data_IF_815225731225
#
_entry.id   IF_815225731225
#
_cell.length_a   1.000
_cell.length_b   1.000
_cell.length_c   1.000
_cell.angle_alpha   90.00
_cell.angle_beta   90.00
_cell.angle_gamma   90.00
#
_symmetry.space_group_name_H-M   'P 1'
#
loop_
_entity.id
_entity.type
_entity.pdbx_description
1 polymer ?
#
# COMPACT_ATOMS: atom_id res chain seq x y z
N UNK A 1 -13.03 -8.01 -52.82
CA UNK A 1 -13.19 -8.92 -51.80
C UNK A 1 -12.04 -8.80 -51.03
N UNK A 2 -11.53 -7.61 -50.75
CA UNK A 2 -10.22 -7.05 -50.61
C UNK A 2 -9.31 -6.15 -49.25
N UNK A 3 -10.62 -6.84 -48.19
CA UNK A 3 -10.45 -6.00 -47.09
C UNK A 3 -10.33 -7.07 -45.27
N UNK A 4 -9.51 -8.08 -46.17
CA UNK A 4 -9.71 -8.98 -44.94
C UNK A 4 -7.78 -9.13 -44.90
N UNK A 5 -7.36 -8.82 -45.40
CA UNK A 5 -5.61 -8.18 -45.55
C UNK A 5 -4.59 -7.92 -44.07
N UNK A 6 -5.86 -6.57 -43.36
CA UNK A 6 -4.88 -5.22 -42.96
C UNK A 6 -5.21 -5.90 -41.08
N UNK A 7 -5.87 -7.37 -40.98
CA UNK A 7 -6.39 -7.50 -39.12
C UNK A 7 -5.81 -8.80 -39.06
N UNK A 8 -4.11 -9.27 -39.57
CA UNK A 8 -3.64 -10.24 -38.75
C UNK A 8 -1.65 -9.47 -38.89
N UNK A 9 -1.75 -8.12 -38.89
CA UNK A 9 -0.44 -7.83 -37.97
C UNK A 9 -0.48 -7.26 -36.76
N UNK A 10 -1.48 -7.12 -35.56
CA UNK A 10 -1.42 -7.18 -34.16
C UNK A 10 -1.64 -8.00 -33.40
N UNK A 11 -0.76 -9.40 -33.47
CA UNK A 11 -0.83 -10.43 -32.29
C UNK A 11 0.43 -10.25 -32.02
N UNK A 12 1.71 -9.89 -32.24
CA UNK A 12 2.85 -10.04 -31.44
C UNK A 12 3.57 -8.73 -31.22
N UNK A 13 2.86 -7.49 -30.66
CA UNK A 13 3.74 -6.49 -29.88
C UNK A 13 4.28 -7.31 -28.70
N UNK A 14 5.70 -7.82 -28.38
CA UNK A 14 6.22 -8.11 -27.45
C UNK A 14 5.88 -7.50 -26.49
N UNK A 15 5.44 -8.34 -25.62
CA UNK A 15 5.20 -7.60 -24.59
C UNK A 15 6.21 -7.14 -23.90
N UNK A 16 6.54 -5.99 -23.26
CA UNK A 16 7.35 -4.98 -23.09
C UNK A 16 7.30 -4.78 -21.19
N UNK A 17 6.64 -6.22 -20.74
CA UNK A 17 6.21 -5.83 -19.44
C UNK A 17 4.70 -5.61 -19.22
N UNK A 18 4.28 -4.45 -20.10
CA UNK A 18 3.90 -3.05 -19.37
C UNK A 18 2.52 -3.82 -19.03
N UNK A 19 2.16 -4.87 -19.80
CA UNK A 19 0.87 -5.00 -19.56
C UNK A 19 0.56 -5.95 -18.69
N UNK A 20 1.73 -6.97 -17.93
CA UNK A 20 1.86 -7.91 -17.09
C UNK A 20 2.34 -6.85 -15.58
N UNK A 21 2.62 -5.62 -15.79
CA UNK A 21 2.80 -4.72 -14.35
C UNK A 21 1.74 -4.34 -14.38
N UNK A 22 0.58 -3.59 -15.19
CA UNK A 22 0.00 -2.69 -15.02
C UNK A 22 -1.27 -3.39 -14.06
N UNK A 23 -1.38 -4.90 -15.05
CA UNK A 23 -2.36 -5.89 -14.65
C UNK A 23 -2.49 -6.21 -13.15
N UNK A 24 -1.00 -6.44 -12.60
CA UNK A 24 -0.74 -7.11 -11.71
C UNK A 24 -1.01 -5.77 -10.02
N UNK A 25 -0.60 -4.59 -10.70
CA UNK A 25 -1.03 -3.87 -9.68
C UNK A 25 -2.31 -3.18 -9.59
N UNK A 26 -3.41 -3.57 -10.83
CA UNK A 26 -4.62 -3.39 -10.69
C UNK A 26 -5.58 -4.23 -9.48
N UNK A 27 -4.72 -5.94 -9.68
CA UNK A 27 -4.99 -6.61 -9.42
C UNK A 27 -4.96 -6.40 -7.16
N UNK A 28 -3.59 -6.29 -7.16
CA UNK A 28 -3.06 -5.52 -5.89
C UNK A 28 -4.05 -4.45 -5.29
N UNK A 29 -4.39 -3.23 -6.38
CA UNK A 29 -4.77 -2.27 -5.80
C UNK A 29 -6.56 -2.16 -5.38
N UNK A 30 -7.18 -3.47 -6.46
CA UNK A 30 -8.50 -3.48 -5.89
C UNK A 30 -8.30 -4.45 -4.36
N UNK A 31 -7.83 -5.42 -4.77
CA UNK A 31 -8.09 -6.02 -3.36
C UNK A 31 -7.28 -5.75 -2.57
N UNK A 32 -6.30 -4.65 -1.77
CA UNK A 32 -5.94 -4.29 -1.21
C UNK A 32 -7.50 -2.70 -0.54
N UNK A 33 -7.50 -2.10 -1.81
CA UNK A 33 -8.76 -1.46 -1.12
C UNK A 33 -10.00 -2.06 -0.91
N UNK A 34 -10.06 -3.25 -1.05
CA UNK A 34 -10.92 -3.95 -0.51
C UNK A 34 -11.02 -4.80 0.89
N UNK A 35 -9.87 -4.72 1.08
CA UNK A 35 -9.22 -5.33 2.59
C UNK A 35 -9.18 -4.03 3.50
N UNK A 36 -8.43 -3.00 2.69
CA UNK A 36 -8.50 -1.97 4.15
C UNK A 36 -9.76 -1.58 4.27
N UNK A 37 -10.43 -1.16 2.81
CA UNK A 37 -12.20 -0.33 3.61
C UNK A 37 -12.79 -1.30 4.11
N UNK A 38 -13.12 -2.60 4.14
CA UNK A 38 -13.65 -3.81 4.86
C UNK A 38 -12.93 -3.38 6.27
N UNK A 39 -11.16 -3.31 6.41
CA UNK A 39 -11.19 -3.25 7.91
C UNK A 39 -11.45 -1.68 8.06
N UNK A 40 -11.83 -0.80 7.83
CA UNK A 40 -12.22 0.34 8.15
C UNK A 40 -13.27 0.60 8.61
N UNK A 41 -14.37 -0.03 7.64
CA UNK A 41 -15.94 -0.57 8.16
C UNK A 41 -15.91 -1.53 9.71
N UNK A 42 -15.27 -2.24 10.00
CA UNK A 42 -15.24 -3.18 11.55
C UNK A 42 -14.29 -1.94 12.47
N UNK A 43 -13.75 -1.73 11.95
CA UNK A 43 -13.08 -0.57 12.91
C UNK A 43 -13.83 0.54 13.26
N UNK A 44 -14.63 0.82 12.70
CA UNK A 44 -15.87 2.17 12.88
C UNK A 44 -16.70 1.26 13.23
N UNK A 45 -17.38 0.01 12.82
CA UNK A 45 -18.31 -0.92 13.72
C UNK A 45 -17.82 -1.04 15.30
N UNK A 46 -16.61 -1.86 15.71
CA UNK A 46 -16.17 -1.55 16.93
C UNK A 46 -16.11 -0.41 17.64
N UNK A 47 -15.83 0.97 17.08
CA UNK A 47 -16.10 1.53 17.69
C UNK A 47 -17.52 2.08 18.00
N UNK A 48 -18.67 2.35 16.92
CA UNK A 48 -20.15 2.72 16.94
C UNK A 48 -20.68 1.53 18.43
N UNK A 49 -20.66 0.28 18.26
CA UNK A 49 -21.23 -0.80 19.17
C UNK A 49 -20.51 -0.27 20.53
N UNK A 50 -19.60 0.59 20.76
CA UNK A 50 -19.14 0.24 22.10
C UNK A 50 -18.75 -1.19 23.15
N UNK A 51 -18.80 -1.63 22.23
CA UNK A 51 -18.48 -3.55 22.84
C UNK A 51 -17.39 -3.29 24.27
N UNK A 52 -18.20 -3.41 25.08
CA UNK A 52 -17.18 -3.79 26.30
C UNK A 52 -15.85 -4.08 26.29
N UNK A 53 -15.36 -4.73 25.78
CA UNK A 53 -14.42 -5.47 25.88
C UNK A 53 -12.98 -4.38 25.24
N UNK A 54 -13.79 -3.58 24.33
CA UNK A 54 -12.75 -2.48 23.75
C UNK A 54 -12.97 -1.16 24.52
N UNK A 55 -13.45 -0.94 24.75
CA UNK A 55 -14.08 0.12 25.66
C UNK A 55 -14.06 0.34 27.14
N UNK A 56 -13.59 -1.04 27.70
CA UNK A 56 -13.70 -0.81 29.31
C UNK A 56 -12.37 -1.80 29.76
N UNK A 57 -11.55 -1.98 28.77
CA UNK A 57 -10.30 -3.02 29.34
C UNK A 57 -9.13 -1.92 29.00
N UNK A 58 -9.15 -0.66 29.67
CA UNK A 58 -7.97 -0.38 29.17
C UNK A 58 -6.38 -0.24 28.01
N UNK A 59 -7.54 -0.47 27.05
CA UNK A 59 -6.83 -0.26 25.80
C UNK A 59 -6.36 0.66 25.45
N UNK A 60 -4.64 0.88 25.36
CA UNK A 60 -4.50 2.30 25.45
C UNK A 60 -4.83 3.08 23.77
N UNK A 61 -5.34 4.15 23.83
CA UNK A 61 -5.33 5.42 22.88
C UNK A 61 -4.63 5.29 22.12
N UNK A 62 -3.46 4.50 21.48
CA UNK A 62 -2.40 4.50 20.35
C UNK A 62 -2.59 3.06 19.68
N UNK A 63 -3.09 1.91 20.87
CA UNK A 63 -3.84 1.23 19.59
C UNK A 63 -4.49 1.20 18.88
N UNK A 64 -5.57 2.21 18.99
CA UNK A 64 -6.92 2.50 18.68
C UNK A 64 -6.30 3.67 17.08
N UNK A 65 -5.30 4.57 17.67
CA UNK A 65 -4.67 5.15 16.57
C UNK A 65 -4.03 4.47 15.30
N UNK A 66 -3.17 3.76 16.11
CA UNK A 66 -2.52 3.05 14.97
C UNK A 66 -2.83 2.29 13.97
N UNK A 67 -4.13 1.48 14.41
CA UNK A 67 -5.42 0.89 13.77
C UNK A 67 -6.08 2.20 12.73
N UNK A 68 -6.51 2.59 12.93
CA UNK A 68 -6.91 4.10 11.83
C UNK A 68 -5.72 4.44 11.09
N UNK A 69 -4.54 4.66 11.42
CA UNK A 69 -3.55 4.88 10.41
C UNK A 69 -3.38 3.64 9.59
N UNK A 70 -2.89 2.49 9.64
CA UNK A 70 -2.94 1.59 9.35
C UNK A 70 -3.60 1.05 7.65
N UNK A 71 -5.26 1.77 8.39
CA UNK A 71 -6.01 1.55 7.43
C UNK A 71 -6.62 2.86 6.90
N UNK A 72 -5.93 4.04 6.64
CA UNK A 72 -6.28 5.25 6.21
C UNK A 72 -4.79 4.89 5.16
N UNK A 73 -3.84 4.59 5.39
CA UNK A 73 -2.45 4.80 4.96
C UNK A 73 -2.59 3.41 3.61
N UNK A 74 -3.21 2.03 4.28
CA UNK A 74 -3.30 1.19 3.40
C UNK A 74 -4.55 1.67 1.96
N UNK A 75 -5.56 2.00 2.65
CA UNK A 75 -6.24 2.62 1.50
C UNK A 75 -6.01 3.50 0.94
N UNK A 76 -5.27 4.55 0.80
CA UNK A 76 -4.35 5.63 -0.04
C UNK A 76 -3.20 4.80 -0.52
N UNK A 77 -2.51 3.81 -0.30
CA UNK A 77 -1.88 3.07 -0.97
C UNK A 77 -1.97 1.90 -2.05
N UNK A 78 -3.21 1.20 -1.84
CA UNK A 78 -4.54 0.87 -2.72
C UNK A 78 -4.44 1.69 -3.75
N UNK A 79 -5.11 2.57 -3.57
CA UNK A 79 -5.01 3.80 -4.55
C UNK A 79 -3.97 4.08 -5.93
N UNK A 80 -2.76 4.52 -5.09
CA UNK A 80 -1.19 4.01 -5.92
C UNK A 80 -0.94 3.07 -6.54
N UNK A 81 -1.67 2.10 -5.90
CA UNK A 81 -1.23 0.87 -6.86
C UNK A 81 -2.32 1.29 -7.93
N UNK A 82 -3.72 1.43 -7.96
CA UNK A 82 -4.49 1.44 -9.48
C UNK A 82 -3.51 2.76 -9.81
N UNK A 83 -3.46 3.66 -9.59
CA UNK A 83 -2.96 5.10 -10.07
C UNK A 83 -1.98 4.70 -10.56
N UNK A 84 -0.40 4.05 -10.39
CA UNK A 84 0.77 3.59 -10.92
C UNK A 84 0.33 2.40 -12.25
N UNK A 85 -0.58 1.38 -11.65
CA UNK A 85 -1.23 0.93 -12.85
C UNK A 85 -1.86 1.20 -14.24
N UNK A 86 -1.89 2.30 -14.36
CA UNK A 86 -2.49 3.41 -15.16
C UNK A 86 -1.15 4.48 -15.60
N UNK A 87 -0.47 5.03 -14.59
CA UNK A 87 0.86 5.75 -15.27
C UNK A 87 1.44 4.53 -15.94
N UNK A 88 2.05 3.43 -15.50
CA UNK A 88 2.58 2.10 -16.44
C UNK A 88 2.06 1.98 -17.98
N UNK A 89 0.40 2.30 -18.28
CA UNK A 89 0.00 2.68 -19.38
C UNK A 89 0.50 4.14 -20.07
N UNK A 90 0.48 5.09 -19.47
CA UNK A 90 0.01 5.90 -20.25
C UNK A 90 1.82 6.70 -20.55
N UNK A 91 2.69 6.10 -19.24
CA UNK A 91 4.18 6.99 -19.37
C UNK A 91 4.92 6.51 -20.03
N UNK A 92 5.68 6.97 -21.27
CA UNK A 92 6.65 6.02 -21.94
C UNK A 92 8.29 6.10 -21.74
N UNK A 93 7.83 6.80 -20.66
CA UNK A 93 9.44 7.19 -19.67
C UNK A 93 9.54 6.31 -18.54
N UNK A 94 8.41 5.28 -18.64
CA UNK A 94 8.43 4.89 -17.67
C UNK A 94 8.56 3.37 -17.91
N UNK A 95 10.02 2.51 -18.54
CA UNK A 95 10.30 1.79 -19.05
C UNK A 95 11.55 1.03 -18.49
N UNK A 96 11.65 -0.16 -18.71
CA UNK A 96 13.04 -1.07 -18.22
C UNK A 96 12.88 -0.84 -16.69
N UNK A 97 14.41 -0.32 -16.65
CA UNK A 97 14.55 -0.51 -15.08
C UNK A 97 13.91 0.57 -13.95
N UNK A 98 13.48 1.42 -14.62
CA UNK A 98 12.72 2.45 -13.30
C UNK A 98 11.72 1.97 -13.22
N UNK A 99 10.71 1.18 -14.46
CA UNK A 99 9.40 0.43 -13.89
C UNK A 99 9.58 -0.72 -12.89
N UNK A 100 10.88 -1.22 -13.31
CA UNK A 100 11.10 -2.56 -12.18
C UNK A 100 11.12 -2.13 -10.63
N UNK A 101 12.03 -0.83 -10.55
CA UNK A 101 11.77 -0.78 -9.32
C UNK A 101 11.34 0.01 -8.55
N UNK A 102 10.41 1.29 -9.46
CA UNK A 102 9.43 1.86 -9.18
C UNK A 102 8.17 0.78 -8.06
N UNK A 103 8.20 -0.43 -9.11
CA UNK A 103 6.72 -1.38 -8.92
C UNK A 103 7.23 -2.44 -7.60
N UNK A 104 8.59 -2.72 -7.29
CA UNK A 104 9.24 -3.30 -6.48
C UNK A 104 9.28 -2.35 -5.04
N UNK A 105 9.61 -1.33 -4.97
CA UNK A 105 9.79 -0.23 -4.00
C UNK A 105 7.86 0.16 -3.84
N UNK A 106 6.80 0.03 -4.52
CA UNK A 106 5.62 0.54 -4.53
C UNK A 106 4.65 -0.73 -3.96
N UNK A 107 5.20 -2.26 -3.80
CA UNK A 107 4.70 -3.34 -3.72
C UNK A 107 5.72 -3.27 -1.70
N UNK A 108 6.59 -3.15 -1.77
CA UNK A 108 7.40 -3.22 -0.12
C UNK A 108 6.80 -2.23 0.47
N UNK A 109 6.57 -0.78 0.07
CA UNK A 109 5.85 0.18 1.07
C UNK A 109 4.44 -0.31 1.01
N UNK A 110 3.59 -1.09 0.28
CA UNK A 110 1.95 -1.88 0.02
C UNK A 110 1.83 -2.75 1.31
N UNK A 111 3.15 -2.94 2.07
CA UNK A 111 2.77 -4.40 2.97
C UNK A 111 3.51 -3.52 4.23
N UNK A 112 4.70 -2.66 4.08
CA UNK A 112 5.83 -1.95 4.94
C UNK A 112 4.72 -1.19 5.84
N UNK A 113 4.34 -0.43 5.05
CA UNK A 113 3.16 0.84 5.84
C UNK A 113 2.36 0.08 6.52
N UNK A 114 1.29 -0.13 5.72
CA UNK A 114 0.00 -0.50 6.85
C UNK A 114 0.15 -1.78 7.96
N UNK A 115 1.34 -2.84 7.29
CA UNK A 115 1.73 -3.45 8.59
C UNK A 115 2.48 -3.19 9.44
N UNK A 116 3.37 -2.10 9.38
CA UNK A 116 4.18 -1.30 10.26
C UNK A 116 3.00 -0.88 11.42
N UNK A 117 1.96 0.11 10.68
CA UNK A 117 0.92 0.45 11.75
C UNK A 117 0.35 -0.82 12.67
N UNK A 118 -0.10 -1.21 11.61
CA UNK A 118 -0.76 -2.40 12.51
C UNK A 118 0.09 -3.37 13.16
N UNK A 119 0.86 -3.51 13.37
CA UNK A 119 1.74 -4.32 14.07
C UNK A 119 1.93 -3.85 15.84
N UNK A 120 2.52 -2.34 15.17
CA UNK A 120 3.06 -1.49 15.84
C UNK A 120 0.95 -0.97 16.99
N UNK A 121 0.27 -0.94 16.97
CA UNK A 121 -1.17 -0.92 17.66
C UNK A 121 -1.36 -2.66 18.08
N UNK A 122 -0.56 -3.58 17.67
CA UNK A 122 -0.97 -4.78 18.01
C UNK A 122 -0.62 -5.13 19.92
N UNK A 123 -1.58 -5.89 20.98
CA UNK A 123 -1.04 -5.47 21.35
C UNK A 123 -0.19 -6.63 22.60
N UNK A 124 0.27 -7.94 21.80
CA UNK A 124 1.42 -8.85 21.84
C UNK A 124 2.42 -7.87 21.56
N UNK A 125 2.63 -7.08 20.73
CA UNK A 125 3.99 -5.96 20.22
C UNK A 125 4.55 -4.77 20.99
N UNK A 126 3.33 -4.17 21.26
CA UNK A 126 2.86 -3.41 22.21
C UNK A 126 3.71 -3.89 23.50
N UNK A 127 3.50 -4.97 24.17
CA UNK A 127 3.92 -5.37 25.44
C UNK A 127 5.15 -5.86 25.23
N UNK A 128 6.00 -6.52 24.11
CA UNK A 128 7.13 -6.89 23.99
C UNK A 128 8.07 -5.96 23.63
N UNK A 129 7.61 -4.63 22.72
CA UNK A 129 8.20 -3.29 22.07
C UNK A 129 8.51 -2.24 23.61
N UNK A 130 7.41 -2.01 24.26
CA UNK A 130 7.54 -1.27 25.60
C UNK A 130 8.77 -1.35 26.30
N UNK A 131 9.01 -2.59 26.15
CA UNK A 131 10.02 -2.71 27.38
C UNK A 131 11.63 -2.11 27.16
N UNK A 132 12.01 -2.05 25.65
CA UNK A 132 13.17 -1.87 25.29
C UNK A 132 13.64 -0.23 24.61
N UNK A 133 12.71 0.68 24.75
CA UNK A 133 12.96 2.31 24.29
C UNK A 133 12.42 3.04 25.60
N UNK A 134 11.65 2.67 26.47
CA UNK A 134 12.01 4.17 27.88
C UNK A 134 11.43 4.95 27.63
N UNK A 135 10.35 5.25 26.97
CA UNK A 135 9.55 6.19 27.02
C UNK A 135 8.13 5.98 27.71
N UNK A 136 7.15 6.86 28.38
CA UNK A 136 6.78 6.46 29.36
C UNK A 136 4.99 6.16 28.53
N UNK A 137 4.70 4.93 29.03
CA UNK A 137 3.25 4.40 29.42
C UNK A 137 2.03 4.65 27.94
N UNK A 138 2.50 4.63 26.51
CA UNK A 138 2.03 4.87 25.45
C UNK A 138 2.41 4.73 24.13
N UNK A 139 3.35 4.42 24.04
CA UNK A 139 4.03 4.35 22.64
C UNK A 139 4.18 3.07 21.93
N UNK A 140 4.31 3.22 20.56
CA UNK A 140 3.75 1.96 19.34
C UNK A 140 4.75 1.20 19.45
N UNK A 141 4.29 0.00 19.56
CA UNK A 141 5.19 -1.21 19.20
C UNK A 141 6.20 -1.39 18.41
N UNK A 142 7.21 -2.15 18.03
CA UNK A 142 8.37 -2.33 17.32
C UNK A 142 7.94 -2.02 15.87
N UNK A 143 6.72 -2.18 16.14
CA UNK A 143 6.38 -2.56 14.48
C UNK A 143 6.25 -0.78 13.72
N UNK A 144 6.33 0.47 14.39
CA UNK A 144 6.33 1.41 14.15
C UNK A 144 7.91 1.70 13.36
N UNK A 145 8.89 1.02 13.56
CA UNK A 145 10.32 0.60 12.72
C UNK A 145 10.37 0.54 11.22
N UNK A 146 9.29 -0.36 11.28
CA UNK A 146 9.13 -0.84 9.43
C UNK A 146 8.45 0.64 8.37
N UNK A 147 7.91 1.67 9.44
CA UNK A 147 7.45 2.93 8.79
C UNK A 147 8.14 3.60 8.23
N UNK A 148 9.38 4.12 8.73
CA UNK A 148 9.94 5.19 8.12
C UNK A 148 10.63 3.95 6.69
N UNK A 149 10.74 2.94 7.06
CA UNK A 149 11.20 1.83 5.50
C UNK A 149 10.29 2.01 4.40
N UNK A 150 9.40 1.80 4.82
CA UNK A 150 8.17 2.02 3.76
C UNK A 150 7.81 3.29 3.26
N UNK A 151 8.09 4.05 4.13
CA UNK A 151 7.77 5.46 3.66
C UNK A 151 8.89 6.35 2.59
N UNK A 152 10.43 5.61 2.75
CA UNK A 152 11.28 5.47 2.35
C UNK A 152 11.45 4.86 0.07
N UNK A 153 10.40 3.79 0.81
CA UNK A 153 10.58 2.90 -0.46
C UNK A 153 9.30 3.91 -1.50
N UNK A 154 8.25 4.37 -0.31
CA UNK A 154 7.07 4.77 -1.98
C UNK A 154 7.88 6.15 -2.38
N UNK A 155 8.37 6.63 -1.34
CA UNK A 155 9.12 8.18 -2.46
C UNK A 155 9.47 7.84 -2.90
N UNK A 156 10.81 6.55 -3.43
CA UNK A 156 11.55 5.83 -4.55
C UNK A 156 10.45 6.15 -5.87
N UNK A 157 8.92 4.95 -5.57
CA UNK A 157 8.45 4.63 -6.10
C UNK A 157 7.57 5.88 -6.98
N UNK A 158 7.23 6.65 -6.18
CA UNK A 158 6.47 8.51 -6.52
C UNK A 158 7.42 9.07 -7.14
N UNK A 159 8.55 9.24 -6.61
CA UNK A 159 9.71 10.12 -7.38
C UNK A 159 9.92 9.72 -8.78
N UNK A 160 10.61 7.80 -8.99
CA UNK A 160 10.32 7.45 -10.29
C UNK A 160 9.45 7.68 -11.19
N UNK A 161 8.18 7.46 -10.67
CA UNK A 161 7.00 7.87 -11.46
C UNK A 161 7.03 9.33 -12.27
N UNK A 162 7.03 10.41 -11.23
CA UNK A 162 6.75 11.82 -11.52
C UNK A 162 7.88 12.13 -12.20
N UNK A 163 9.28 11.55 -12.15
CA UNK A 163 10.21 12.00 -13.29
C UNK A 163 10.14 11.25 -14.80
N UNK A 164 9.13 10.64 -14.69
CA UNK A 164 8.99 10.01 -15.85
C UNK A 164 7.65 10.42 -16.61
N UNK A 165 6.79 10.76 -15.85
CA UNK A 165 5.56 12.21 -16.39
C UNK A 165 6.32 13.71 -17.03
N UNK A 166 7.66 13.71 -16.41
CA UNK A 166 8.19 15.23 -16.83
C UNK A 166 8.85 15.07 -18.00
N UNK A 167 9.16 13.82 -18.60
CA UNK A 167 9.76 12.98 -19.75
C UNK A 167 8.92 12.84 -20.82
N UNK A 168 7.64 12.67 -21.03
CA UNK A 168 6.46 12.36 -21.46
C UNK A 168 5.56 13.46 -22.59
#
# INVERSE_FOLDING_TARGET
MSDDMASENDVTRPDDGTTGTSRYHLIVGWWGLLVFVALGLVLESLHGFKVAWYVNSGEPETTRLMWRLAHAHGTMLSLVHLGFAWSVTQLPGLVGRPRFVASRCLLASGILLPAGFFLGGWPAFVLAGGQRLGVLGGDPGLGIVLVPLGAALLLVSIGLTARASLRS
#
